data_IF_999962676453
#
_entry.id   IF_999962676453
#
_cell.length_a   1.000
_cell.length_b   1.000
_cell.length_c   1.000
_cell.angle_alpha   90.00
_cell.angle_beta   90.00
_cell.angle_gamma   90.00
#
_symmetry.space_group_name_H-M   'P 1'
#
loop_
_entity.id
_entity.type
_entity.pdbx_description
1 polymer ?
#
# COMPACT_ATOMS: atom_id res chain seq x y z
N UNK A 1 -19.28 12.17 8.88
CA UNK A 1 -19.19 10.41 9.10
C UNK A 1 -20.47 10.51 10.12
N UNK A 2 -20.48 11.52 11.70
CA UNK A 2 -21.18 10.65 12.28
C UNK A 2 -22.98 11.65 11.94
N UNK A 3 -22.71 12.46 11.37
CA UNK A 3 -24.12 13.36 10.84
C UNK A 3 -24.56 12.37 9.63
N UNK A 4 -23.65 11.18 9.34
CA UNK A 4 -24.75 10.41 8.22
C UNK A 4 -24.82 9.03 8.76
N UNK A 5 -24.69 8.79 10.34
CA UNK A 5 -24.72 7.87 11.30
C UNK A 5 -23.85 6.95 11.30
N UNK A 6 -22.52 6.81 10.44
CA UNK A 6 -21.33 6.38 10.82
C UNK A 6 -20.86 6.55 12.43
N UNK A 7 -21.51 5.64 13.55
CA UNK A 7 -20.70 5.35 15.17
C UNK A 7 -19.54 5.98 15.36
N UNK A 8 -19.11 7.02 15.07
CA UNK A 8 -18.25 7.90 15.68
C UNK A 8 -18.26 7.99 17.12
N UNK A 9 -19.01 7.47 17.97
CA UNK A 9 -18.77 7.76 19.62
C UNK A 9 -19.40 6.49 19.91
N UNK A 10 -19.12 5.00 19.72
CA UNK A 10 -19.84 4.10 20.54
C UNK A 10 -19.75 3.65 21.85
N UNK A 11 -19.24 4.81 22.66
CA UNK A 11 -19.04 4.65 24.35
C UNK A 11 -19.83 6.37 24.82
N UNK A 12 -20.10 6.73 23.10
CA UNK A 12 -20.78 8.03 23.89
C UNK A 12 -20.00 9.72 23.82
N UNK A 13 -18.56 9.33 23.86
CA UNK A 13 -17.48 10.29 23.46
C UNK A 13 -16.66 10.19 22.77
N UNK A 14 -15.81 10.70 22.54
CA UNK A 14 -14.79 11.01 21.43
C UNK A 14 -13.47 10.24 22.24
N UNK A 15 -13.16 8.49 21.54
CA UNK A 15 -12.52 8.19 22.54
C UNK A 15 -10.92 7.92 21.01
N UNK A 16 -9.79 8.37 21.94
CA UNK A 16 -8.82 7.38 21.49
C UNK A 16 -7.80 7.06 22.38
N UNK A 17 -7.94 5.74 21.22
CA UNK A 17 -7.27 4.24 22.51
C UNK A 17 -6.30 3.22 21.20
N UNK A 18 -5.68 2.49 21.39
CA UNK A 18 -4.75 1.55 21.05
C UNK A 18 -3.70 2.29 21.53
N UNK A 19 -2.36 1.00 20.48
CA UNK A 19 -0.71 1.67 21.35
C UNK A 19 -0.44 2.91 20.69
N UNK A 20 0.46 3.66 22.27
CA UNK A 20 1.34 4.48 21.95
C UNK A 20 3.00 4.86 22.44
N UNK A 21 3.92 5.40 21.61
CA UNK A 21 4.64 5.46 22.14
C UNK A 21 5.07 6.01 23.46
N UNK A 22 5.70 5.85 24.57
CA UNK A 22 5.82 6.24 25.27
C UNK A 22 5.88 8.06 25.24
N UNK A 23 5.28 8.57 26.44
CA UNK A 23 5.46 10.37 26.26
C UNK A 23 4.69 10.70 24.55
N UNK A 24 4.13 9.72 24.03
CA UNK A 24 3.85 10.62 22.90
C UNK A 24 1.75 10.43 22.92
N UNK A 25 1.31 11.34 22.68
CA UNK A 25 -0.20 11.02 22.25
C UNK A 25 -0.89 9.74 21.68
N UNK A 26 -1.91 9.35 22.27
CA UNK A 26 -2.73 8.23 21.45
C UNK A 26 -3.41 9.03 20.49
N UNK A 27 -3.12 8.49 19.19
CA UNK A 27 -3.59 9.08 17.89
C UNK A 27 -4.73 8.28 17.34
N UNK A 28 -5.00 7.10 17.93
CA UNK A 28 -6.18 5.97 17.34
C UNK A 28 -7.68 7.13 17.50
N UNK A 29 -8.37 7.05 16.72
CA UNK A 29 -9.90 7.58 17.35
C UNK A 29 -10.43 5.91 17.30
N UNK A 30 -11.27 5.89 18.23
CA UNK A 30 -11.57 4.49 17.95
C UNK A 30 -13.43 4.99 17.66
N UNK A 31 -13.85 4.40 16.63
CA UNK A 31 -15.61 4.35 16.47
C UNK A 31 -16.29 3.51 16.07
N UNK A 32 -16.54 3.15 15.66
CA UNK A 32 -17.71 1.78 15.09
C UNK A 32 -18.23 1.93 13.59
N UNK A 33 -16.61 1.48 12.52
CA UNK A 33 -16.87 1.43 11.50
C UNK A 33 -17.89 0.24 10.52
N UNK A 34 -18.28 -0.71 11.71
CA UNK A 34 -18.54 -1.77 10.38
C UNK A 34 -19.79 -1.65 9.29
N UNK A 35 -20.60 -0.32 9.44
CA UNK A 35 -21.31 0.31 8.24
C UNK A 35 -20.65 1.26 7.75
N UNK A 36 -19.91 1.85 7.40
CA UNK A 36 -18.59 3.01 7.46
C UNK A 36 -18.65 2.75 5.65
N UNK A 37 -18.39 1.91 4.81
CA UNK A 37 -19.14 1.90 3.84
C UNK A 37 -20.07 2.10 3.33
N UNK A 38 -21.14 1.12 3.75
CA UNK A 38 -22.34 1.36 3.01
C UNK A 38 -22.88 2.90 3.30
N UNK A 39 -22.64 3.06 4.27
CA UNK A 39 -22.76 5.00 5.00
C UNK A 39 -22.39 5.31 3.31
N UNK A 40 -21.21 5.56 3.52
CA UNK A 40 -20.36 6.60 2.53
C UNK A 40 -20.86 5.98 1.16
N UNK A 41 -21.32 5.21 0.68
CA UNK A 41 -22.30 4.87 -0.75
C UNK A 41 -23.62 5.41 -0.88
N UNK A 42 -24.27 5.19 -0.11
CA UNK A 42 -25.61 5.30 -0.11
C UNK A 42 -25.40 7.28 0.43
N UNK A 43 -24.67 7.87 0.79
CA UNK A 43 -24.64 9.37 0.82
C UNK A 43 -23.96 9.83 -0.63
N UNK A 44 -23.18 9.24 -1.18
CA UNK A 44 -22.61 9.32 -2.58
C UNK A 44 -23.93 8.85 -3.49
N UNK A 45 -24.73 8.63 -3.58
CA UNK A 45 -25.30 7.98 -4.63
C UNK A 45 -26.88 9.09 -4.28
N UNK A 46 -26.74 9.29 -3.05
CA UNK A 46 -27.93 10.43 -2.48
C UNK A 46 -27.81 11.83 -3.38
N UNK A 47 -26.35 12.27 -3.75
CA UNK A 47 -25.91 13.50 -4.30
C UNK A 47 -25.86 12.88 -5.31
N UNK A 48 -26.04 11.84 -6.13
CA UNK A 48 -26.02 11.99 -7.83
C UNK A 48 -24.78 11.26 -8.47
N UNK A 49 -23.92 10.55 -7.63
CA UNK A 49 -22.54 10.02 -7.77
C UNK A 49 -23.12 8.56 -8.71
N UNK A 50 -22.43 8.39 -9.67
CA UNK A 50 -22.44 7.25 -10.82
C UNK A 50 -21.56 6.26 -10.16
N UNK A 51 -21.76 5.01 -10.20
CA UNK A 51 -20.92 4.05 -9.68
C UNK A 51 -20.84 3.02 -10.81
N UNK A 52 -19.63 3.01 -11.45
CA UNK A 52 -19.11 1.56 -12.26
C UNK A 52 -18.60 0.55 -11.34
N UNK A 53 -18.97 -0.10 -11.48
CA UNK A 53 -18.67 -1.10 -10.09
C UNK A 53 -18.30 -2.19 -11.72
N UNK A 54 -17.08 -2.99 -11.25
CA UNK A 54 -16.53 -3.83 -12.49
C UNK A 54 -15.65 -3.35 -13.80
N UNK A 55 -15.42 -1.87 -13.36
CA UNK A 55 -14.64 -1.41 -14.19
C UNK A 55 -13.21 -0.89 -13.68
N UNK A 56 -12.05 -1.51 -13.91
CA UNK A 56 -10.52 -1.25 -13.28
C UNK A 56 -10.44 -0.33 -14.42
N UNK A 57 -9.12 0.57 -13.85
CA UNK A 57 -8.92 1.66 -14.80
C UNK A 57 -7.50 1.30 -15.01
N UNK A 58 -7.10 1.25 -16.35
CA UNK A 58 -5.98 0.08 -16.57
C UNK A 58 -5.11 1.52 -17.38
N UNK A 59 -5.46 2.57 -17.80
CA UNK A 59 -4.63 3.87 -18.11
C UNK A 59 -5.01 4.96 -17.61
N UNK A 60 -4.47 6.40 -17.90
CA UNK A 60 -4.75 7.60 -17.83
C UNK A 60 -4.89 8.09 -19.08
N UNK A 61 -5.05 8.99 -19.66
CA UNK A 61 -5.62 10.05 -20.55
C UNK A 61 -4.85 11.07 -20.55
N UNK A 62 -3.68 11.73 -20.75
CA UNK A 62 -2.69 12.97 -20.83
C UNK A 62 -3.25 13.66 -22.05
N UNK A 63 -3.52 15.01 -22.35
CA UNK A 63 -3.78 15.99 -23.44
C UNK A 63 -3.09 17.21 -23.25
N UNK A 64 -2.03 17.70 -23.91
CA UNK A 64 -0.71 18.32 -23.49
C UNK A 64 -0.19 18.15 -21.67
N UNK A 65 -0.27 18.81 -20.98
CA UNK A 65 0.21 18.99 -19.42
C UNK A 65 -0.59 18.27 -18.23
N UNK A 66 -2.02 18.60 -19.23
CA UNK A 66 -3.58 17.91 -18.23
C UNK A 66 -4.03 16.46 -18.26
N UNK A 67 -4.87 15.96 -17.36
CA UNK A 67 -5.49 14.64 -17.36
C UNK A 67 -6.59 15.01 -18.31
N UNK A 68 -7.14 14.30 -19.07
CA UNK A 68 -8.43 14.33 -19.81
C UNK A 68 -9.47 13.34 -19.35
N UNK A 69 -8.63 12.17 -18.69
CA UNK A 69 -10.14 11.25 -18.78
C UNK A 69 -8.95 9.83 -18.42
N UNK A 70 -9.61 8.41 -18.85
CA UNK A 70 -9.11 7.44 -18.30
C UNK A 70 -9.36 6.38 -19.26
N UNK A 71 -8.52 5.20 -19.23
CA UNK A 71 -9.34 4.16 -19.34
C UNK A 71 -10.08 3.12 -18.60
N UNK A 72 -10.76 2.71 -18.73
CA UNK A 72 -11.80 1.68 -17.60
C UNK A 72 -11.90 0.12 -18.73
N UNK A 73 -11.41 -1.21 -17.74
CA UNK A 73 -12.25 -2.45 -18.89
C UNK A 73 -14.06 -2.56 -18.09
N UNK A 74 -14.32 -2.73 -18.11
CA UNK A 74 -16.02 -3.78 -18.31
C UNK A 74 -15.53 -5.09 -18.16
N UNK A 75 -15.63 -5.73 -16.69
CA UNK A 75 -14.97 -6.71 -16.53
C UNK A 75 -16.54 -7.74 -15.88
N UNK A 76 -17.46 -7.21 -16.01
CA UNK A 76 -18.86 -7.83 -15.74
C UNK A 76 -19.15 -8.94 -16.17
N UNK A 77 -18.82 -9.11 -17.58
CA UNK A 77 -18.49 -10.43 -18.42
C UNK A 77 -17.48 -11.47 -18.43
N UNK A 78 -17.70 -12.37 -19.12
CA UNK A 78 -16.22 -12.52 -19.31
C UNK A 78 -15.78 -12.41 -20.88
N UNK A 79 -16.30 -11.31 -21.87
CA UNK A 79 -15.63 -10.61 -22.29
C UNK A 79 -15.28 -9.47 -22.13
N UNK A 80 -13.91 -8.77 -21.93
CA UNK A 80 -13.53 -7.22 -21.27
C UNK A 80 -14.42 -6.40 -22.42
N UNK A 81 -14.61 -5.64 -22.17
CA UNK A 81 -15.16 -3.93 -23.11
C UNK A 81 -14.31 -3.15 -22.80
N UNK A 82 -13.72 -2.36 -23.37
CA UNK A 82 -12.68 -1.14 -23.32
C UNK A 82 -14.15 -0.08 -22.86
N UNK A 83 -13.77 0.86 -22.09
CA UNK A 83 -14.66 2.24 -21.34
C UNK A 83 -13.68 3.17 -21.14
N UNK A 84 -13.90 4.11 -22.55
CA UNK A 84 -12.52 5.44 -22.43
C UNK A 84 -13.91 6.28 -21.75
N UNK A 85 -13.30 6.90 -20.79
CA UNK A 85 -13.82 8.20 -19.75
C UNK A 85 -13.54 9.05 -19.73
N UNK A 86 -13.91 10.17 -20.81
CA UNK A 86 -13.50 11.82 -20.55
C UNK A 86 -13.82 12.00 -19.10
N UNK A 87 -12.90 12.72 -18.66
CA UNK A 87 -12.91 13.62 -17.43
C UNK A 87 -12.15 14.66 -17.34
N UNK A 88 -12.75 15.95 -17.02
CA UNK A 88 -11.85 17.28 -16.24
C UNK A 88 -11.32 16.97 -15.65
N UNK A 89 -10.94 16.48 -14.68
CA UNK A 89 -10.37 16.20 -13.14
C UNK A 89 -10.18 14.23 -13.01
N UNK A 90 -9.09 13.94 -12.47
CA UNK A 90 -9.30 12.23 -12.33
C UNK A 90 -9.03 12.89 -10.40
N UNK A 91 -9.61 12.09 -9.37
CA UNK A 91 -8.68 11.45 -8.33
C UNK A 91 -8.54 10.16 -8.29
N UNK A 92 -7.80 10.03 -8.03
CA UNK A 92 -6.89 8.59 -7.41
C UNK A 92 -6.90 8.52 -6.17
N UNK A 93 -7.74 7.03 -5.50
CA UNK A 93 -8.06 6.91 -4.56
C UNK A 93 -8.02 5.23 -4.46
N UNK A 94 -7.16 4.49 -5.05
CA UNK A 94 -6.80 3.25 -5.47
C UNK A 94 -6.36 2.79 -3.98
N UNK A 95 -6.06 3.00 -3.05
CA UNK A 95 -5.67 2.45 -2.01
C UNK A 95 -4.28 1.96 -1.49
N UNK A 96 -3.83 1.19 -1.21
CA UNK A 96 -2.28 0.74 -0.85
C UNK A 96 -2.22 -0.51 -1.85
N UNK A 97 -0.73 -0.66 -2.72
CA UNK A 97 -0.04 -1.82 -3.58
C UNK A 97 0.37 -2.70 -2.52
N UNK A 98 0.27 -3.95 -2.46
CA UNK A 98 1.28 -5.14 -2.14
C UNK A 98 0.93 -6.21 -3.08
N UNK A 99 1.68 -7.37 -3.21
CA UNK A 99 2.16 -8.56 -4.46
C UNK A 99 3.37 -8.03 -5.49
N UNK A 100 3.95 -6.70 -4.38
CA UNK A 100 5.42 -6.53 -5.08
C UNK A 100 6.39 -7.48 -4.88
N UNK A 101 6.42 -8.07 -3.83
CA UNK A 101 7.10 -8.68 -2.86
C UNK A 101 6.69 -10.27 -2.78
N UNK A 102 7.95 -10.94 -2.48
CA UNK A 102 7.68 -12.65 -2.07
C UNK A 102 6.25 -12.60 -0.23
N UNK A 103 5.64 -13.61 -0.58
CA UNK A 103 4.75 -13.12 0.97
C UNK A 103 6.02 -13.89 2.08
N UNK A 104 6.37 -13.18 2.82
CA UNK A 104 6.93 -13.43 4.19
C UNK A 104 6.27 -14.90 5.34
N UNK A 105 4.94 -14.85 5.23
CA UNK A 105 4.80 -16.52 6.07
C UNK A 105 4.04 -17.37 5.74
N UNK A 106 3.89 -17.64 4.13
CA UNK A 106 3.80 -18.59 3.27
C UNK A 106 4.12 -18.24 1.96
N UNK A 107 5.93 -18.74 2.06
CA UNK A 107 6.19 -18.93 0.26
C UNK A 107 5.43 -19.19 -0.69
N UNK A 108 5.81 -18.78 -2.09
CA UNK A 108 5.07 -19.33 -2.71
C UNK A 108 3.28 -18.42 -2.81
N UNK A 109 2.99 -18.14 -1.96
CA UNK A 109 1.70 -17.76 -1.91
C UNK A 109 1.77 -16.13 -2.52
N UNK A 110 1.02 -15.90 -3.59
CA UNK A 110 1.10 -14.58 -4.17
C UNK A 110 0.92 -13.58 -3.42
N UNK A 111 -0.74 -14.06 -2.79
CA UNK A 111 -1.31 -12.78 -2.08
C UNK A 111 -1.45 -12.92 -0.80
N UNK A 112 -1.17 -10.88 -0.25
CA UNK A 112 -1.51 -10.92 0.90
C UNK A 112 -2.60 -11.05 1.74
N UNK A 113 -2.22 -12.01 2.67
CA UNK A 113 -4.21 -12.61 3.16
C UNK A 113 -4.80 -11.18 4.29
N UNK A 114 -4.31 -10.07 4.18
CA UNK A 114 -4.30 -9.54 5.10
C UNK A 114 -5.26 -7.95 4.42
N UNK A 115 -4.84 -7.88 3.37
CA UNK A 115 -5.37 -6.53 2.43
C UNK A 115 -6.21 -7.12 1.03
N UNK A 116 -6.51 -6.23 0.59
CA UNK A 116 -7.63 -6.74 -0.80
C UNK A 116 -6.47 -6.86 -1.70
N UNK A 117 -6.44 -8.12 -2.61
CA UNK A 117 -5.84 -8.57 -3.31
C UNK A 117 -5.91 -7.68 -4.61
N UNK A 118 -7.37 -6.64 -4.59
CA UNK A 118 -7.40 -6.11 -5.72
C UNK A 118 -6.78 -4.34 -5.99
N UNK A 119 -6.05 -4.23 -4.33
CA UNK A 119 -5.27 -3.20 -4.47
C UNK A 119 -3.67 -3.53 -4.87
N UNK A 120 -3.82 -3.32 -6.43
CA UNK A 120 -2.59 -3.74 -7.18
C UNK A 120 -2.31 -2.57 -8.30
N UNK A 121 -0.91 -1.50 -7.50
CA UNK A 121 -0.11 -0.84 -8.68
C UNK A 121 -0.91 0.51 -9.23
N UNK A 122 -2.26 0.93 -7.97
CA UNK A 122 -2.93 2.07 -8.44
C UNK A 122 -1.75 2.88 -8.88
N UNK A 123 -0.37 3.30 -8.30
CA UNK A 123 0.61 4.22 -8.33
C UNK A 123 1.11 4.33 -9.86
N UNK A 124 1.49 2.77 -10.95
CA UNK A 124 1.62 2.70 -11.72
C UNK A 124 0.81 3.94 -12.94
N UNK A 125 -0.66 4.14 -12.66
CA UNK A 125 -0.83 4.74 -13.21
C UNK A 125 -0.68 6.38 -13.27
N UNK A 126 -0.27 6.45 -12.22
CA UNK A 126 0.20 8.12 -12.12
C UNK A 126 1.64 7.97 -12.93
N UNK A 127 2.29 7.23 -12.51
CA UNK A 127 3.94 7.01 -13.29
C UNK A 127 4.07 6.65 -14.80
N UNK A 128 3.03 6.42 -15.25
CA UNK A 128 2.91 6.58 -16.89
C UNK A 128 2.52 8.11 -17.46
N UNK A 129 1.60 8.66 -16.72
CA UNK A 129 1.19 10.13 -16.77
C UNK A 129 2.29 11.16 -16.34
N UNK A 130 3.56 10.65 -15.98
CA UNK A 130 4.91 11.67 -15.20
C UNK A 130 4.31 12.19 -14.07
N UNK A 131 3.27 11.51 -13.37
CA UNK A 131 3.36 12.10 -12.32
C UNK A 131 4.75 11.98 -10.76
N UNK A 132 4.77 12.91 -10.28
CA UNK A 132 6.33 12.43 -9.40
C UNK A 132 5.45 11.63 -8.34
N UNK A 133 5.85 11.08 -7.55
CA UNK A 133 5.89 9.66 -6.68
C UNK A 133 7.14 10.37 -5.28
N UNK A 134 6.91 9.96 -4.29
CA UNK A 134 7.56 10.07 -2.67
C UNK A 134 7.88 8.89 -2.51
N UNK A 135 8.75 8.87 -1.25
CA UNK A 135 8.68 7.69 -0.38
C UNK A 135 8.82 6.33 -0.74
N UNK A 136 9.19 5.69 -2.20
CA UNK A 136 8.78 5.16 -3.32
C UNK A 136 10.04 3.60 -2.87
N UNK A 137 11.41 4.77 -2.19
CA UNK A 137 12.83 3.53 -1.60
C UNK A 137 12.10 3.41 -0.52
N UNK A 138 11.60 3.59 0.16
CA UNK A 138 10.42 3.07 1.64
C UNK A 138 9.61 2.13 1.71
N UNK A 139 9.36 1.02 0.74
CA UNK A 139 8.45 0.33 1.39
C UNK A 139 8.09 0.15 2.60
N UNK A 140 6.76 -0.02 3.10
CA UNK A 140 6.39 0.16 4.31
C UNK A 140 6.27 -1.65 4.70
N UNK A 141 7.13 -1.57 5.70
CA UNK A 141 6.53 -3.12 6.91
C UNK A 141 6.37 -3.23 8.06
N UNK A 142 5.62 -3.97 8.55
CA UNK A 142 4.62 -4.09 10.01
C UNK A 142 4.84 -5.36 10.44
N UNK A 143 4.99 -5.31 11.82
CA UNK A 143 4.97 -6.46 12.32
C UNK A 143 3.82 -7.24 12.38
N UNK A 144 3.21 -8.63 12.94
CA UNK A 144 1.78 -9.01 12.60
C UNK A 144 2.19 -10.37 13.08
N UNK A 145 0.91 -11.27 13.07
CA UNK A 145 0.74 -12.70 13.15
C UNK A 145 1.47 -13.38 12.25
N UNK A 146 2.49 -14.65 12.37
CA UNK A 146 2.53 -14.92 11.42
C UNK A 146 1.66 -15.89 10.19
N UNK A 147 0.55 -16.65 10.84
CA UNK A 147 -0.10 -17.66 10.07
C UNK A 147 -1.71 -17.36 10.06
N UNK A 148 -1.73 -16.26 10.49
CA UNK A 148 -2.92 -16.06 10.49
C UNK A 148 -3.36 -14.58 9.39
N UNK A 149 -4.88 -14.19 9.73
CA UNK A 149 -4.88 -12.99 8.93
C UNK A 149 -3.94 -11.98 9.30
N UNK A 150 -3.31 -11.22 7.97
CA UNK A 150 -2.36 -10.01 8.19
C UNK A 150 -3.25 -8.93 8.95
N UNK A 151 -2.64 -8.52 10.19
CA UNK A 151 -3.20 -7.17 10.73
C UNK A 151 -1.86 -6.94 11.27
N UNK A 152 -2.43 -5.59 11.43
CA UNK A 152 -0.66 -4.80 12.45
C UNK A 152 -0.72 -5.44 14.16
N UNK A 153 0.15 -5.02 14.71
CA UNK A 153 0.21 -5.20 16.69
C UNK A 153 -0.49 -4.14 17.11
N UNK A 154 -1.27 -3.45 16.21
CA UNK A 154 -1.45 -2.39 17.29
C UNK A 154 -2.83 -2.54 17.83
N UNK A 155 -3.03 -3.13 17.79
CA UNK A 155 -4.40 -4.11 18.94
C UNK A 155 -3.94 -5.03 19.49
N UNK A 156 -2.89 -5.55 19.46
CA UNK A 156 -2.39 -6.89 20.10
C UNK A 156 -1.77 -6.48 21.75
N UNK A 157 -2.07 -6.73 22.68
CA UNK A 157 -1.55 -5.99 23.98
C UNK A 157 -0.49 -6.78 24.90
N UNK A 158 -0.12 -7.99 24.20
CA UNK A 158 0.90 -9.16 24.60
C UNK A 158 1.91 -8.71 24.48
N UNK A 159 3.00 -9.68 24.92
CA UNK A 159 4.51 -9.17 24.94
C UNK A 159 4.86 -10.29 24.30
N UNK A 160 5.95 -9.94 23.25
CA UNK A 160 6.74 -10.30 22.50
C UNK A 160 7.85 -11.38 23.87
N UNK A 161 7.95 -12.94 23.15
CA UNK A 161 8.71 -13.69 24.32
C UNK A 161 9.55 -14.54 23.36
N UNK A 162 10.77 -14.74 23.75
CA UNK A 162 11.42 -16.00 23.21
C UNK A 162 10.47 -17.40 23.42
N UNK A 163 11.30 -18.46 22.65
CA UNK A 163 10.28 -19.92 23.03
C UNK A 163 10.62 -20.23 24.68
N UNK A 164 11.37 -19.77 25.34
CA UNK A 164 11.32 -20.14 27.00
C UNK A 164 10.58 -19.05 27.50
N UNK A 165 9.50 -18.84 27.19
CA UNK A 165 9.07 -17.78 27.98
C UNK A 165 9.66 -16.35 28.37
N UNK A 166 10.62 -16.24 28.41
CA UNK A 166 11.15 -14.60 28.34
C UNK A 166 11.28 -13.69 27.76
N UNK A 167 10.46 -11.93 27.99
CA UNK A 167 10.31 -11.17 27.17
C UNK A 167 11.61 -10.87 26.29
N UNK A 168 11.46 -10.39 25.04
CA UNK A 168 12.11 -10.00 23.92
C UNK A 168 12.49 -8.96 24.76
N UNK A 169 14.05 -8.31 24.85
CA UNK A 169 14.50 -6.90 25.48
C UNK A 169 13.87 -6.81 26.19
N UNK A 170 13.93 -4.96 26.75
CA UNK A 170 13.49 -4.65 28.23
C UNK A 170 12.34 -3.62 27.79
N UNK A 171 12.18 -3.26 26.81
CA UNK A 171 11.04 -2.79 26.30
C UNK A 171 9.52 -2.62 27.06
N UNK A 172 9.26 -3.98 27.09
CA UNK A 172 8.29 -4.74 27.55
C UNK A 172 7.88 -5.92 28.20
N UNK A 173 7.06 -5.78 29.72
CA UNK A 173 7.54 -6.82 30.05
C UNK A 173 6.11 -7.68 30.42
N UNK A 174 5.26 -7.09 30.34
CA UNK A 174 3.93 -6.65 31.16
C UNK A 174 2.48 -6.64 29.59
N UNK A 175 1.94 -7.43 29.60
CA UNK A 175 0.34 -6.62 28.64
C UNK A 175 0.39 -5.34 29.05
N UNK A 176 -0.20 -5.06 27.83
CA UNK A 176 -0.58 -3.44 28.16
C UNK A 176 -1.52 -2.79 27.38
N UNK A 177 -2.68 -2.56 27.36
CA UNK A 177 -3.32 -2.44 26.44
C UNK A 177 -3.50 -0.67 26.08
N UNK A 178 -2.61 0.28 26.60
CA UNK A 178 -2.10 1.91 26.84
C UNK A 178 -1.09 1.78 25.81
N UNK A 179 -0.02 0.75 25.41
CA UNK A 179 1.50 0.84 24.57
C UNK A 179 1.57 -0.20 23.99
N UNK A 180 1.08 -1.44 24.38
CA UNK A 180 1.10 -2.88 23.93
C UNK A 180 2.49 -3.12 23.95
N UNK A 181 3.46 -4.06 22.75
CA UNK A 181 4.79 -4.23 23.05
C UNK A 181 5.44 -3.27 21.96
N UNK A 182 6.42 -2.24 21.95
CA UNK A 182 6.96 -1.19 21.61
C UNK A 182 8.28 -2.04 21.20
N UNK A 183 8.47 -3.16 21.78
CA UNK A 183 10.05 -3.73 21.12
C UNK A 183 10.34 -3.54 19.78
N UNK A 184 9.49 -3.71 18.88
CA UNK A 184 9.70 -3.88 17.43
C UNK A 184 9.22 -2.73 16.36
N UNK A 185 8.67 -1.66 17.27
CA UNK A 185 8.76 -0.50 17.26
C UNK A 185 10.35 0.47 17.35
N UNK A 186 11.04 -0.15 18.50
CA UNK A 186 12.19 0.34 18.93
C UNK A 186 13.62 -0.29 18.35
N UNK A 187 13.75 -1.81 18.54
CA UNK A 187 14.12 -2.69 17.56
C UNK A 187 13.44 -2.95 16.30
N UNK A 188 13.91 -2.66 15.75
CA UNK A 188 13.20 -2.68 13.94
C UNK A 188 13.63 -4.13 13.69
N UNK A 189 14.47 -4.65 13.84
CA UNK A 189 15.10 -5.81 12.90
C UNK A 189 14.80 -6.52 14.06
N UNK A 190 13.90 -6.75 15.26
CA UNK A 190 13.70 -7.91 16.28
C UNK A 190 13.66 -9.41 15.58
N UNK A 191 12.72 -9.44 14.75
CA UNK A 191 12.38 -10.62 14.30
C UNK A 191 13.24 -11.57 13.77
N UNK A 192 14.15 -10.52 12.83
CA UNK A 192 15.42 -11.18 11.93
C UNK A 192 16.21 -11.84 12.94
N UNK A 193 16.68 -10.64 13.71
CA UNK A 193 18.01 -10.96 14.59
C UNK A 193 17.97 -12.18 15.75
N UNK A 194 16.53 -12.04 16.50
CA UNK A 194 16.05 -13.19 17.37
C UNK A 194 16.31 -14.74 16.52
N UNK A 195 15.72 -14.62 15.09
CA UNK A 195 16.08 -16.01 14.29
C UNK A 195 17.48 -16.41 13.55
N UNK A 196 18.84 -14.81 13.53
CA UNK A 196 19.55 -15.31 13.11
C UNK A 196 20.55 -15.55 14.38
N UNK A 197 20.30 -14.96 15.50
CA UNK A 197 20.92 -15.74 16.78
C UNK A 197 20.49 -17.35 17.08
N UNK A 198 19.39 -18.12 16.64
CA UNK A 198 18.83 -19.35 16.78
C UNK A 198 18.28 -19.37 17.93
N UNK A 199 17.84 -17.66 18.78
CA UNK A 199 16.91 -17.52 19.89
C UNK A 199 15.76 -17.58 19.04
N UNK A 200 15.01 -17.04 18.42
CA UNK A 200 13.32 -17.06 17.63
C UNK A 200 12.80 -18.72 17.49
N UNK A 201 11.65 -18.39 17.19
CA UNK A 201 10.91 -17.34 16.85
C UNK A 201 10.60 -16.36 17.67
N UNK A 202 9.69 -15.33 17.29
CA UNK A 202 9.06 -14.40 18.83
C UNK A 202 7.72 -14.78 18.90
N UNK A 203 7.11 -14.84 19.88
CA UNK A 203 5.49 -15.10 20.07
C UNK A 203 5.30 -13.73 21.37
N UNK A 204 3.93 -13.69 20.45
CA UNK A 204 3.15 -12.70 21.47
C UNK A 204 2.86 -13.81 21.93
N UNK A 205 2.94 -13.17 23.74
CA UNK A 205 2.07 -13.90 24.18
C UNK A 205 0.76 -12.66 25.47
N UNK A 206 -0.15 -13.39 25.82
CA UNK A 206 -1.18 -12.27 26.50
C UNK A 206 -1.10 -13.21 27.43
N UNK A 207 -0.47 -14.11 27.91
CA UNK A 207 -0.65 -15.38 29.18
C UNK A 207 -1.41 -14.39 30.55
N UNK A 208 -0.21 -13.07 30.87
CA UNK A 208 -0.57 -12.22 32.09
C UNK A 208 -1.66 -11.53 32.06
N UNK A 209 -2.36 -11.03 30.48
CA UNK A 209 -3.66 -10.02 30.36
C UNK A 209 -4.68 -10.80 31.09
N UNK A 210 -5.27 -9.59 31.97
CA UNK A 210 -6.59 -10.01 32.64
C UNK A 210 -7.71 -9.91 32.00
N UNK A 211 -8.95 -10.70 32.35
CA UNK A 211 -10.03 -11.12 31.12
C UNK A 211 -10.00 -9.64 30.35
N UNK A 212 -10.80 -8.33 31.18
CA UNK A 212 -11.01 -7.20 30.81
C UNK A 212 -9.93 -6.49 29.91
N UNK A 213 -8.40 -6.89 29.69
CA UNK A 213 -7.80 -6.28 28.66
C UNK A 213 -7.80 -7.20 27.60
N UNK A 214 -8.08 -8.57 27.62
CA UNK A 214 -8.32 -9.45 26.40
C UNK A 214 -9.94 -8.97 25.69
N UNK A 215 -10.90 -8.44 26.66
CA UNK A 215 -12.24 -8.35 26.15
C UNK A 215 -11.81 -6.77 25.44
N UNK A 216 -11.12 -5.98 25.66
CA UNK A 216 -10.53 -4.60 25.13
C UNK A 216 -9.62 -4.86 24.09
N UNK A 217 -8.95 -6.09 23.66
CA UNK A 217 -7.96 -6.42 22.99
C UNK A 217 -8.91 -6.64 21.55
N UNK A 218 -10.17 -7.46 21.66
CA UNK A 218 -11.38 -8.35 20.76
C UNK A 218 -11.81 -7.39 20.62
N UNK A 219 -12.77 -6.34 21.23
CA UNK A 219 -13.15 -4.73 21.20
C UNK A 219 -12.52 -4.29 20.11
N UNK A 220 -11.18 -4.03 20.47
CA UNK A 220 -10.47 -3.42 19.15
C UNK A 220 -10.06 -3.77 17.91
N UNK A 221 -9.43 -5.14 18.36
CA UNK A 221 -9.79 -5.67 16.99
C UNK A 221 -10.99 -5.54 15.90
N UNK A 222 -12.36 -5.93 16.73
CA UNK A 222 -13.73 -5.96 15.78
C UNK A 222 -13.78 -4.40 15.50
N UNK A 223 -13.96 -3.62 15.91
CA UNK A 223 -13.48 -2.07 15.45
C UNK A 223 -12.41 -1.76 14.03
N UNK A 224 -10.87 -3.03 13.90
CA UNK A 224 -10.55 -2.32 12.95
C UNK A 224 -11.05 -3.70 11.85
N UNK A 225 -12.42 -3.87 12.07
CA UNK A 225 -12.38 -5.22 10.75
C UNK A 225 -11.92 -6.67 10.77
N UNK A 226 -10.94 -6.56 12.22
CA UNK A 226 -10.63 -8.01 12.57
C UNK A 226 -11.81 -9.23 12.43
N UNK A 227 -12.84 -9.34 12.16
CA UNK A 227 -13.48 -10.14 12.55
C UNK A 227 -13.42 -11.65 12.50
N UNK A 228 -12.99 -11.74 11.17
CA UNK A 228 -12.51 -12.95 10.31
C UNK A 228 -11.13 -13.79 10.64
N UNK A 229 -10.11 -13.15 11.51
CA UNK A 229 -9.82 -13.09 12.42
C UNK A 229 -9.62 -14.19 14.11
N UNK A 230 -10.60 -13.38 14.28
CA UNK A 230 -11.52 -13.17 15.65
C UNK A 230 -11.86 -15.06 16.02
N UNK A 231 -13.36 -15.08 14.43
CA UNK A 231 -13.58 -16.08 14.24
C UNK A 231 -12.98 -17.48 13.50
N UNK A 232 -11.57 -17.16 13.42
CA UNK A 232 -10.90 -18.20 12.77
C UNK A 232 -9.90 -19.03 14.16
N UNK A 233 -9.24 -17.87 14.69
CA UNK A 233 -8.89 -18.21 16.14
C UNK A 233 -10.21 -18.86 16.99
N UNK A 234 -11.18 -18.64 17.13
CA UNK A 234 -11.95 -19.23 18.20
C UNK A 234 -12.40 -20.98 17.91
N UNK A 235 -12.55 -21.20 15.88
CA UNK A 235 -12.84 -22.24 15.20
C UNK A 235 -11.75 -23.19 15.96
N UNK A 236 -10.41 -22.40 15.73
CA UNK A 236 -9.27 -23.53 15.78
C UNK A 236 -8.84 -23.61 17.29
N UNK A 237 -8.92 -23.16 18.15
CA UNK A 237 -8.95 -22.99 19.74
C UNK A 237 -7.93 -22.08 19.91
N UNK A 238 -7.69 -21.20 19.31
CA UNK A 238 -6.26 -20.28 19.56
C UNK A 238 -6.89 -19.08 20.56
N UNK A 239 -6.45 -19.68 21.98
CA UNK A 239 -6.71 -18.87 22.98
C UNK A 239 -5.20 -17.89 23.14
N UNK A 240 -4.83 -17.03 23.20
CA UNK A 240 -3.72 -16.02 23.01
C UNK A 240 -2.97 -16.09 24.51
N UNK A 241 -3.96 -16.02 25.37
CA UNK A 241 -3.87 -16.08 26.97
C UNK A 241 -3.20 -17.59 27.15
N UNK A 242 -3.20 -18.66 26.48
CA UNK A 242 -2.70 -19.70 26.58
C UNK A 242 -1.76 -20.21 25.59
N UNK A 243 -1.91 -19.68 24.43
CA UNK A 243 -1.32 -19.57 22.79
C UNK A 243 0.01 -18.58 22.83
N UNK A 244 1.00 -18.85 22.75
CA UNK A 244 1.82 -18.16 22.23
C UNK A 244 1.49 -17.71 20.26
N UNK A 245 1.44 -16.50 20.10
CA UNK A 245 1.31 -16.29 18.55
C UNK A 245 2.63 -16.10 18.09
N UNK A 246 3.26 -17.07 17.42
CA UNK A 246 4.23 -16.48 16.32
C UNK A 246 4.26 -15.28 15.33
N UNK A 247 4.95 -14.08 15.67
CA UNK A 247 4.79 -13.15 15.30
C UNK A 247 6.19 -12.49 14.03
N UNK A 248 6.04 -12.07 13.13
CA UNK A 248 7.01 -11.55 12.19
C UNK A 248 6.76 -10.51 11.87
N UNK A 249 7.66 -10.25 10.58
CA UNK A 249 7.79 -9.18 10.00
C UNK A 249 6.96 -8.99 8.76
N UNK A 250 6.26 -8.33 8.39
CA UNK A 250 5.53 -8.83 6.67
C UNK A 250 6.13 -8.50 5.82
N UNK A 251 5.91 -9.03 4.49
CA UNK A 251 6.57 -8.66 3.41
C UNK A 251 5.94 -7.08 2.90
N UNK A 252 6.93 -6.22 2.13
CA UNK A 252 7.24 -5.21 2.09
C UNK A 252 5.74 -4.91 1.16
N UNK A 253 5.15 -3.04 1.54
CA UNK A 253 3.95 -3.24 0.61
C UNK A 253 4.02 -1.01 0.87
N UNK A 254 3.15 -0.94 -0.36
CA UNK A 254 3.13 0.88 -0.63
C UNK A 254 1.91 1.05 0.02
N UNK A 255 2.37 1.26 1.20
CA UNK A 255 1.40 2.13 2.19
C UNK A 255 1.80 3.59 2.62
N UNK A 256 0.89 4.87 2.32
CA UNK A 256 1.54 6.16 2.21
C UNK A 256 2.74 6.63 1.42
N UNK A 257 2.99 5.34 0.67
CA UNK A 257 4.29 5.48 -0.50
C UNK A 257 3.53 5.69 -1.80
N UNK A 258 4.22 6.60 -2.60
CA UNK A 258 3.43 7.09 -4.10
C UNK A 258 3.58 8.36 -4.62
N UNK A 259 2.28 8.78 -4.58
CA UNK A 259 2.23 10.13 -5.79
C UNK A 259 2.08 11.41 -4.40
N UNK A 260 3.22 12.44 -5.18
CA UNK A 260 3.22 13.55 -4.43
C UNK A 260 2.22 14.31 -4.63
N UNK A 261 2.05 15.09 -3.53
CA UNK A 261 0.71 15.86 -3.71
C UNK A 261 0.80 17.10 -3.24
N UNK A 262 -0.02 18.10 -2.96
CA UNK A 262 -0.30 19.38 -2.95
C UNK A 262 -1.02 19.18 -1.59
N UNK A 263 -1.76 20.42 -0.70
CA UNK A 263 -2.25 20.61 0.25
C UNK A 263 -3.53 19.65 0.20
N UNK A 264 -3.64 20.49 -1.06
CA UNK A 264 -5.09 20.70 -1.87
C UNK A 264 -5.34 19.08 -2.96
N UNK A 265 -4.46 17.96 -2.51
CA UNK A 265 -4.26 16.66 -2.88
C UNK A 265 -3.80 16.46 -4.66
N UNK A 266 -3.57 17.91 -5.36
CA UNK A 266 -3.03 17.80 -6.91
C UNK A 266 -1.93 17.64 -6.67
N UNK A 267 -1.52 16.35 -8.10
CA UNK A 267 -0.34 16.10 -7.96
C UNK A 267 0.60 17.33 -8.99
N UNK A 268 1.92 16.54 -9.45
CA UNK A 268 2.80 17.34 -10.16
C UNK A 268 2.08 17.24 -11.95
N UNK A 269 0.58 16.87 -12.05
CA UNK A 269 0.32 16.79 -13.10
C UNK A 269 -1.22 17.59 -13.21
N UNK A 270 -1.34 18.61 -14.03
CA UNK A 270 -2.53 19.05 -13.52
C UNK A 270 -3.98 18.15 -13.68
N UNK A 271 -4.75 18.42 -13.10
CA UNK A 271 -5.57 18.26 -13.25
C UNK A 271 -6.13 16.36 -12.66
N UNK A 272 -4.74 15.83 -12.02
CA UNK A 272 -4.39 14.44 -11.48
C UNK A 272 -4.38 14.92 -9.59
N UNK A 273 -5.49 14.62 -9.26
CA UNK A 273 -5.67 14.62 -7.72
C UNK A 273 -5.48 12.71 -7.29
N UNK A 274 -5.05 13.07 -5.71
CA UNK A 274 -5.08 11.59 -5.50
C UNK A 274 -5.22 12.18 -3.42
N UNK A 275 -5.80 10.64 -3.07
CA UNK A 275 -5.75 10.76 -2.03
C UNK A 275 -5.70 9.25 -0.96
N UNK A 276 -5.38 9.01 0.06
CA UNK A 276 -5.06 7.87 0.93
C UNK A 276 -3.86 7.25 1.13
N UNK A 277 -3.96 5.93 1.12
CA UNK A 277 -2.59 5.22 0.91
C UNK A 277 -1.59 5.31 -0.60
N UNK A 278 -2.23 5.67 -1.74
CA UNK A 278 -1.45 5.96 -2.46
C UNK A 278 -0.86 7.42 -2.36
N UNK A 279 -1.05 8.06 -1.44
CA UNK A 279 -0.27 9.06 -1.58
C UNK A 279 1.10 8.77 -0.46
N UNK A 280 2.57 9.67 -1.09
CA UNK A 280 3.37 9.29 -0.57
C UNK A 280 4.14 10.15 0.41
N UNK A 281 3.30 11.40 0.74
CA UNK A 281 4.26 12.62 1.09
C UNK A 281 3.19 13.13 2.38
N UNK A 282 1.99 12.00 2.72
CA UNK A 282 0.98 12.33 3.37
C UNK A 282 0.84 11.73 4.61
N UNK A 283 1.69 10.52 4.60
CA UNK A 283 1.28 9.12 5.14
C UNK A 283 0.45 8.32 5.63
N UNK A 284 -0.52 7.61 5.95
CA UNK A 284 -1.45 6.61 5.88
C UNK A 284 -2.74 6.42 6.91
N UNK A 285 -3.71 6.14 6.07
CA UNK A 285 -4.28 5.10 7.05
C UNK A 285 -5.88 6.04 7.14
N UNK A 286 -6.64 5.38 7.41
CA UNK A 286 -8.44 5.81 7.39
C UNK A 286 -8.64 7.74 7.83
N UNK A 287 -8.06 7.96 8.28
CA UNK A 287 -8.18 9.43 8.72
C UNK A 287 -7.58 10.75 7.74
N UNK A 288 -6.69 10.19 7.06
CA UNK A 288 -5.59 11.02 6.16
C UNK A 288 -6.43 10.45 4.94
N UNK A 289 -7.19 9.03 4.74
CA UNK A 289 -7.69 8.92 3.37
C UNK A 289 -9.36 10.20 3.29
N UNK A 290 -9.40 10.04 4.79
CA UNK A 290 -11.23 11.11 4.81
C UNK A 290 -10.73 12.51 4.57
N UNK A 291 -9.44 12.91 4.80
CA UNK A 291 -8.84 14.30 5.07
C UNK A 291 -9.31 14.61 3.31
N UNK A 292 -7.86 13.70 2.67
CA UNK A 292 -7.61 14.14 1.48
C UNK A 292 -8.45 13.65 0.68
N UNK A 293 -9.61 12.89 0.62
CA UNK A 293 -10.65 12.72 0.22
C UNK A 293 -11.39 13.74 0.03
N UNK A 294 -11.77 14.60 0.93
CA UNK A 294 -11.98 15.41 1.16
C UNK A 294 -11.79 16.50 0.36
N UNK A 295 -10.69 16.97 0.80
CA UNK A 295 -9.62 18.68 0.33
C UNK A 295 -9.43 18.02 -1.01
N UNK A 296 -9.15 17.08 -1.48
CA UNK A 296 -9.10 16.58 -3.16
C UNK A 296 -10.12 16.78 -3.50
N UNK A 297 -11.12 15.85 -3.19
CA UNK A 297 -12.49 16.12 -3.92
C UNK A 297 -12.55 17.51 -4.15
N UNK A 298 -12.75 18.58 -2.96
CA UNK A 298 -13.64 19.96 -3.41
C UNK A 298 -12.49 20.77 -4.19
N UNK A 299 -11.47 20.54 -4.90
CA UNK A 299 -10.35 21.23 -4.85
C UNK A 299 -10.53 20.80 -6.60
N UNK A 300 -10.70 19.39 -6.80
CA UNK A 300 -10.59 18.23 -8.35
C UNK A 300 -12.38 18.95 -8.43
N UNK A 301 -13.05 19.55 -8.09
CA UNK A 301 -14.39 19.63 -8.29
C UNK A 301 -14.65 21.24 -8.84
N UNK A 302 -13.78 21.89 -7.96
CA UNK A 302 -13.82 23.84 -8.01
C UNK A 302 -12.79 23.89 -9.40
N UNK A 303 -11.72 23.00 -9.53
CA UNK A 303 -10.68 22.86 -10.87
C UNK A 303 -11.78 22.72 -12.07
N UNK A 304 -12.63 21.54 -11.67
CA UNK A 304 -13.47 20.69 -13.28
C UNK A 304 -14.66 21.53 -13.65
N UNK A 305 -14.71 22.55 -12.77
CA UNK A 305 -15.68 23.94 -13.03
C UNK A 305 -15.66 24.89 -14.11
N UNK A 306 -13.86 25.34 -13.84
CA UNK A 306 -13.31 26.16 -14.82
C UNK A 306 -12.58 25.61 -16.11
N UNK A 307 -12.60 24.05 -16.56
CA UNK A 307 -11.94 23.79 -17.67
C UNK A 307 -12.97 23.29 -18.47
N UNK A 308 -12.73 22.71 -19.65
CA UNK A 308 -13.47 21.72 -20.78
C UNK A 308 -13.14 20.44 -20.71
N UNK A 309 -13.64 19.35 -21.30
CA UNK A 309 -13.38 18.04 -22.07
C UNK A 309 -12.86 17.98 -22.61
N UNK A 310 -11.61 17.25 -22.87
CA UNK A 310 -10.68 16.74 -23.87
C UNK A 310 -11.20 15.47 -24.68
N UNK A 311 -10.65 15.46 -25.37
CA UNK A 311 -10.53 14.00 -26.19
C UNK A 311 -9.79 12.86 -25.71
N UNK A 312 -9.77 12.26 -24.47
CA UNK A 312 -9.42 11.44 -24.18
C UNK A 312 -8.88 10.20 -24.28
N UNK A 313 -9.91 9.62 -25.41
CA UNK A 313 -10.17 8.62 -26.10
C UNK A 313 -9.23 8.31 -27.74
N UNK A 314 -9.08 9.88 -27.56
CA UNK A 314 -8.14 9.95 -29.11
C UNK A 314 -6.11 10.07 -28.67
N UNK A 315 -6.05 9.87 -27.36
CA UNK A 315 -4.83 9.33 -26.97
C UNK A 315 -4.17 8.73 -27.24
N UNK A 316 -2.63 8.76 -27.57
CA UNK A 316 -2.11 7.59 -27.85
C UNK A 316 -1.53 6.39 -26.45
N UNK A 317 -2.08 7.21 -25.68
CA UNK A 317 -1.50 6.28 -24.25
C UNK A 317 -2.56 5.23 -24.43
N UNK A 318 -4.36 5.53 -24.79
CA UNK A 318 -5.26 4.84 -24.66
C UNK A 318 -5.43 4.12 -25.97
N UNK A 319 -4.78 4.67 -26.72
CA UNK A 319 -4.64 3.38 -27.96
C UNK A 319 -3.74 2.40 -27.94
N UNK A 320 -2.40 2.64 -27.29
CA UNK A 320 -1.86 1.64 -27.05
C UNK A 320 -1.87 0.59 -26.09
N UNK A 321 -2.83 1.06 -25.02
CA UNK A 321 -2.42 0.19 -23.69
C UNK A 321 -3.92 -0.48 -24.12
N UNK A 322 -4.94 -0.44 -24.93
CA UNK A 322 -6.20 -1.10 -25.65
C UNK A 322 -5.53 -2.25 -26.58
N UNK A 323 -4.51 -1.84 -27.25
CA UNK A 323 -3.97 -3.08 -28.40
C UNK A 323 -3.05 -3.58 -27.59
N UNK A 324 -2.48 -3.48 -26.47
CA UNK A 324 -1.49 -4.63 -25.65
C UNK A 324 -2.73 -5.23 -24.45
N UNK A 325 -3.62 -4.83 -24.21
CA UNK A 325 -4.67 -5.36 -23.35
C UNK A 325 -5.63 -6.84 -24.37
N UNK A 326 -5.60 -5.86 -25.57
CA UNK A 326 -6.47 -6.75 -26.49
C UNK A 326 -5.74 -7.89 -26.69
N UNK A 327 -4.39 -7.81 -27.03
CA UNK A 327 -3.46 -8.78 -27.62
C UNK A 327 -3.15 -9.96 -26.48
N UNK A 328 -3.48 -9.50 -25.49
CA UNK A 328 -3.65 -10.92 -24.41
C UNK A 328 -4.54 -11.77 -24.52
N UNK A 329 -5.93 -11.69 -25.33
CA UNK A 329 -6.88 -11.85 -25.20
C UNK A 329 -6.84 -12.37 -26.61
N UNK A 330 -5.82 -12.27 -27.21
CA UNK A 330 -5.49 -13.21 -28.87
C UNK A 330 -4.83 -14.43 -28.34
N UNK A 331 -4.19 -14.54 -27.37
CA UNK A 331 -3.17 -15.18 -27.10
C UNK A 331 -3.49 -15.97 -25.79
N UNK A 332 -4.59 -17.03 -25.68
CA UNK A 332 -5.31 -17.44 -24.74
C UNK A 332 -4.44 -18.56 -24.11
N UNK A 333 -3.76 -18.86 -24.93
CA UNK A 333 -2.63 -20.18 -24.34
C UNK A 333 -1.21 -19.29 -23.46
N UNK A 334 -1.16 -18.42 -24.13
CA UNK A 334 -0.30 -17.67 -23.42
C UNK A 334 0.42 -17.44 -22.55
N UNK A 335 1.68 -17.20 -21.65
CA UNK A 335 2.31 -17.19 -20.06
C UNK A 335 1.03 -16.60 -19.49
N UNK A 336 0.97 -17.49 -18.07
CA UNK A 336 -0.36 -16.80 -17.23
C UNK A 336 0.51 -15.93 -16.33
N UNK A 337 -0.04 -14.77 -15.87
CA UNK A 337 -0.13 -13.50 -14.98
C UNK A 337 0.36 -13.95 -13.79
N UNK A 338 0.04 -14.82 -12.93
CA UNK A 338 0.65 -15.58 -12.23
C UNK A 338 2.22 -15.96 -11.87
N UNK A 339 2.76 -16.57 -12.97
CA UNK A 339 4.15 -16.78 -13.45
C UNK A 339 4.57 -15.24 -13.54
N UNK A 340 4.58 -14.29 -14.35
CA UNK A 340 5.03 -13.00 -14.30
C UNK A 340 5.24 -12.72 -13.16
N UNK A 341 3.81 -12.64 -11.83
CA UNK A 341 3.56 -11.50 -11.15
C UNK A 341 5.21 -12.72 -9.77
N UNK A 342 5.08 -13.64 -9.94
CA UNK A 342 5.71 -14.44 -9.04
C UNK A 342 7.54 -14.11 -9.32
N UNK A 343 7.49 -13.97 -10.84
CA UNK A 343 8.98 -13.27 -11.07
C UNK A 343 9.30 -12.24 -10.57
N UNK A 344 8.47 -11.19 -10.76
CA UNK A 344 8.23 -9.86 -10.20
C UNK A 344 8.78 -10.15 -8.86
N UNK A 345 7.93 -10.19 -8.25
CA UNK A 345 8.19 -10.46 -6.59
C UNK A 345 9.36 -11.39 -6.39
N UNK A 346 9.93 -11.71 -7.08
CA UNK A 346 11.58 -12.80 -6.46
C UNK A 346 12.18 -11.79 -7.06
N UNK A 347 12.00 -10.42 -8.09
CA UNK A 347 13.34 -9.84 -8.72
C UNK A 347 13.25 -8.73 -7.36
N UNK A 348 11.98 -8.30 -6.74
CA UNK A 348 11.91 -7.23 -5.88
C UNK A 348 12.35 -7.67 -4.84
N UNK A 349 12.42 -8.92 -4.19
CA UNK A 349 12.90 -9.61 -2.81
C UNK A 349 14.07 -9.83 -2.92
N UNK A 350 14.92 -10.29 -4.00
CA UNK A 350 16.47 -10.61 -3.91
C UNK A 350 17.24 -8.79 -4.48
N UNK A 351 16.63 -8.04 -5.17
CA UNK A 351 17.49 -7.60 -6.08
C UNK A 351 17.00 -5.89 -5.34
N UNK A 352 15.51 -5.68 -5.05
CA UNK A 352 14.99 -4.23 -4.39
C UNK A 352 14.73 -4.75 -2.67
N UNK A 353 15.05 -5.37 -2.08
CA UNK A 353 14.58 -5.83 -0.78
C UNK A 353 14.21 -4.63 0.23
N UNK A 354 13.20 -4.50 1.27
CA UNK A 354 13.07 -3.51 2.01
C UNK A 354 12.76 -3.76 3.17
N UNK A 355 13.81 -3.22 4.31
CA UNK A 355 13.71 -3.52 5.62
C UNK A 355 14.94 -3.78 6.63
N UNK A 356 14.48 -3.32 7.69
CA UNK A 356 15.81 -3.12 8.82
C UNK A 356 17.05 -4.26 8.51
N UNK A 357 16.34 -5.47 7.80
CA UNK A 357 18.02 -6.74 7.90
C UNK A 357 17.76 -6.79 6.63
N UNK A 358 17.14 -6.25 5.79
CA UNK A 358 17.15 -6.15 4.15
C UNK A 358 18.30 -5.57 3.31
N UNK A 359 19.17 -5.32 2.67
CA UNK A 359 20.77 -5.13 2.26
C UNK A 359 20.07 -4.36 0.57
N UNK A 360 20.31 -3.30 0.05
CA UNK A 360 20.98 -2.81 -0.94
C UNK A 360 21.99 -2.23 -1.81
N UNK A 361 22.43 -2.52 -2.78
CA UNK A 361 23.66 -2.29 -2.97
C UNK A 361 23.57 -1.54 -4.78
N UNK A 362 24.00 -0.79 -5.74
CA UNK A 362 24.23 0.09 -6.42
C UNK A 362 23.82 -1.16 -7.23
N UNK A 363 24.99 -2.43 -7.22
CA UNK A 363 25.12 -3.51 -8.21
C UNK A 363 23.59 -4.42 -8.30
N UNK A 364 23.70 -4.68 -6.88
CA UNK A 364 21.99 -5.48 -7.26
C UNK A 364 20.90 -4.88 -7.90
N UNK A 365 20.83 -2.97 -7.24
CA UNK A 365 19.66 -2.43 -7.79
C UNK A 365 19.20 -2.41 -8.99
N UNK A 366 21.02 -2.26 -10.03
CA UNK A 366 21.06 -1.90 -11.29
C UNK A 366 20.84 -3.34 -12.08
N UNK A 367 21.27 -4.76 -11.57
CA UNK A 367 20.95 -6.04 -11.93
C UNK A 367 19.42 -6.21 -11.89
N UNK A 368 18.54 -5.65 -10.74
CA UNK A 368 17.20 -5.90 -10.63
C UNK A 368 17.02 -5.22 -11.84
N UNK A 369 17.04 -3.95 -11.52
CA UNK A 369 16.36 -2.90 -13.68
C UNK A 369 16.43 -3.32 -14.34
N UNK A 370 17.71 -4.48 -15.00
CA UNK A 370 18.02 -5.01 -15.49
C UNK A 370 16.93 -6.35 -16.11
N UNK A 371 16.89 -7.49 -14.61
CA UNK A 371 15.70 -7.92 -14.92
C UNK A 371 14.51 -7.81 -14.79
N UNK A 372 13.94 -6.52 -14.55
CA UNK A 372 12.61 -6.03 -14.75
C UNK A 372 12.45 -5.74 -15.49
N UNK A 373 13.08 -4.91 -16.62
CA UNK A 373 13.04 -4.86 -18.36
C UNK A 373 12.74 -6.05 -19.14
N UNK A 374 13.80 -6.53 -18.71
CA UNK A 374 13.85 -8.39 -19.28
C UNK A 374 12.39 -8.75 -18.72
N UNK A 375 11.72 -8.82 -18.06
CA UNK A 375 10.74 -9.61 -17.70
C UNK A 375 9.58 -8.57 -18.23
N UNK A 376 9.01 -7.38 -17.93
CA UNK A 376 8.47 -6.65 -18.87
C UNK A 376 8.22 -7.08 -20.21
N UNK A 377 9.09 -7.01 -20.81
CA UNK A 377 9.10 -7.30 -22.19
C UNK A 377 8.72 -8.46 -22.84
N UNK A 378 8.89 -9.83 -21.67
CA UNK A 378 8.54 -10.88 -22.04
C UNK A 378 6.86 -10.53 -21.48
N UNK A 379 6.19 -10.30 -20.60
CA UNK A 379 5.34 -10.12 -20.15
C UNK A 379 4.34 -9.84 -21.08
N UNK A 380 5.03 -8.53 -21.57
CA UNK A 380 3.58 -7.89 -23.03
C UNK A 380 3.68 -8.68 -24.38
N UNK A 381 5.04 -9.00 -24.14
CA UNK A 381 4.56 -10.34 -25.12
C UNK A 381 4.11 -11.79 -25.56
N UNK A 382 3.95 -12.28 -23.72
CA UNK A 382 3.72 -13.78 -24.12
C UNK A 382 2.57 -13.75 -23.41
N UNK A 383 2.13 -13.14 -22.37
CA UNK A 383 1.49 -13.00 -21.43
C UNK A 383 0.23 -12.92 -22.31
N UNK A 384 -1.02 -14.20 -21.73
CA UNK A 384 -2.34 -14.10 -22.53
C UNK A 384 -3.45 -14.27 -21.14
N UNK A 385 -4.44 -14.08 -22.01
CA UNK A 385 -5.48 -13.92 -21.01
C UNK A 385 -7.20 -14.33 -21.78
N UNK A 386 -7.30 -15.76 -20.39
CA UNK A 386 -8.84 -16.48 -21.20
C UNK A 386 -10.32 -15.78 -20.81
N UNK A 387 -10.35 -14.77 -20.47
CA UNK A 387 -10.99 -14.29 -19.67
C UNK A 387 -10.90 -12.58 -19.31
N UNK A 388 -12.03 -11.64 -19.23
CA UNK A 388 -11.98 -10.28 -18.43
C UNK A 388 -10.96 -10.08 -17.16
N UNK A 389 -11.49 -11.18 -16.20
CA UNK A 389 -10.52 -11.31 -15.07
C UNK A 389 -9.12 -11.75 -14.76
N UNK A 390 -9.05 -12.87 -15.62
CA UNK A 390 -7.52 -12.70 -16.16
C UNK A 390 -6.72 -11.75 -16.94
N UNK A 391 -7.48 -10.79 -17.93
CA UNK A 391 -7.25 -9.83 -18.81
C UNK A 391 -6.48 -8.71 -17.39
N UNK A 392 -7.82 -8.69 -16.65
CA UNK A 392 -7.32 -7.19 -15.40
C UNK A 392 -6.13 -7.62 -14.15
N UNK A 393 -5.89 -9.14 -14.02
CA UNK A 393 -4.90 -9.49 -13.65
C UNK A 393 -3.63 -9.39 -14.13
N UNK A 394 -3.61 -9.53 -15.55
CA UNK A 394 -2.30 -9.11 -16.43
C UNK A 394 -2.16 -7.81 -16.25
N UNK A 395 -3.11 -6.91 -16.71
CA UNK A 395 -2.86 -5.35 -16.50
C UNK A 395 -2.50 -4.78 -14.93
N UNK A 396 -2.54 -5.45 -14.03
CA UNK A 396 -2.45 -4.98 -12.63
C UNK A 396 -0.82 -5.67 -12.69
N UNK A 397 -0.57 -6.56 -12.88
CA UNK A 397 1.08 -7.14 -13.25
C UNK A 397 2.10 -6.31 -13.75
N UNK A 398 1.46 -5.63 -15.29
CA UNK A 398 2.47 -4.08 -15.31
C UNK A 398 2.26 -3.37 -14.67
N UNK A 399 1.47 -2.80 -14.10
CA UNK A 399 1.00 -1.57 -12.95
C UNK A 399 1.99 -1.76 -11.77
N UNK A 400 1.86 -3.23 -11.61
CA UNK A 400 3.56 -3.46 -10.34
C UNK A 400 5.03 -3.38 -10.90
N UNK A 401 4.42 -3.49 -12.02
CA UNK A 401 5.93 -3.61 -12.62
C UNK A 401 6.76 -1.89 -12.64
N UNK A 402 5.50 -1.25 -13.19
CA UNK A 402 6.15 0.43 -12.93
C UNK A 402 5.61 0.78 -11.55
N UNK A 403 5.73 0.00 -10.38
CA UNK A 403 5.81 0.24 -9.25
C UNK A 403 7.49 -0.22 -9.21
N UNK A 404 7.63 -1.40 -9.26
CA UNK A 404 8.83 -1.79 -8.99
C UNK A 404 10.04 -0.62 -9.81
N UNK A 405 9.69 -0.78 -10.99
CA UNK A 405 10.44 0.62 -11.62
C UNK A 405 10.96 1.89 -10.46
N UNK A 406 9.92 2.22 -10.38
CA UNK A 406 9.94 3.36 -9.31
C UNK A 406 10.81 3.63 -8.06
N UNK A 407 10.24 2.11 -7.34
CA UNK A 407 10.88 1.76 -6.20
C UNK A 407 12.69 2.01 -6.66
N UNK A 408 12.97 1.00 -7.53
CA UNK A 408 14.11 0.74 -7.71
C UNK A 408 15.11 1.98 -7.95
N UNK A 409 14.95 2.81 -8.86
CA UNK A 409 15.12 4.37 -9.62
C UNK A 409 15.29 5.26 -8.30
N UNK A 410 14.50 5.57 -7.28
CA UNK A 410 14.35 5.69 -5.62
C UNK A 410 15.21 5.31 -4.99
N UNK A 411 15.72 4.10 -4.83
CA UNK A 411 16.30 3.29 -3.76
C UNK A 411 18.33 3.54 -4.54
N UNK A 412 18.47 3.82 -6.07
CA UNK A 412 19.49 4.22 -6.70
C UNK A 412 19.59 5.57 -6.32
N UNK A 413 19.05 6.51 -6.18
CA UNK A 413 19.27 8.27 -6.15
C UNK A 413 19.10 8.07 -4.82
N UNK A 414 18.86 7.92 -3.69
CA UNK A 414 18.99 8.15 -2.32
C UNK A 414 20.18 6.84 -1.89
N UNK A 415 21.57 7.96 -1.89
CA UNK A 415 23.00 7.47 -1.37
C UNK A 415 23.03 7.66 -0.06
N UNK A 416 22.17 6.62 1.15
CA UNK A 416 22.38 6.79 2.66
C UNK A 416 21.74 5.23 2.67
N UNK A 417 22.06 5.42 4.15
CA UNK A 417 20.85 4.20 4.63
C UNK A 417 20.29 5.00 5.29
N UNK A 418 18.77 4.74 5.31
CA UNK A 418 17.65 5.51 6.50
C UNK A 418 16.34 4.27 5.88
N UNK A 419 16.21 4.36 7.60
CA UNK A 419 14.93 3.23 7.92
C UNK A 419 14.55 1.98 7.37
N UNK A 420 14.15 1.48 6.47
CA UNK A 420 13.73 0.56 5.73
C UNK A 420 14.76 0.23 4.70
N UNK A 421 15.23 1.70 3.82
CA UNK A 421 16.54 1.62 2.93
C UNK A 421 17.57 1.02 3.33
N UNK A 422 17.70 0.24 3.65
CA UNK A 422 19.47 0.23 4.16
C UNK A 422 20.42 -0.45 2.85
N UNK A 423 21.71 0.63 2.79
CA UNK A 423 22.61 0.33 1.29
C UNK A 423 23.66 -0.10 2.29
N UNK A 424 24.09 -1.19 1.51
CA UNK A 424 25.98 -1.48 1.64
C UNK A 424 27.14 -0.66 1.42
N UNK A 425 26.90 -0.16 0.36
CA UNK A 425 28.01 0.97 -0.53
C UNK A 425 27.13 2.03 0.25
N UNK A 426 26.20 2.53 1.28
CA UNK A 426 26.31 3.86 1.62
C UNK A 426 25.59 3.06 2.92
N UNK A 427 26.90 2.68 3.68
CA UNK A 427 26.22 2.44 5.25
C UNK A 427 25.57 3.78 6.29
N UNK A 428 25.60 4.87 5.93
CA UNK A 428 25.75 5.95 6.80
C UNK A 428 23.99 6.44 6.57
N UNK A 429 23.65 7.31 7.63
CA UNK A 429 22.41 8.04 7.47
C UNK A 429 22.67 9.64 7.22
N UNK A 430 22.35 10.57 6.28
CA UNK A 430 23.20 11.12 5.50
C UNK A 430 22.23 12.81 6.33
N UNK A 431 22.72 13.13 7.27
CA UNK A 431 21.66 14.44 7.91
C UNK A 431 21.45 15.82 7.61
N UNK A 432 21.99 15.55 6.31
CA UNK A 432 21.68 16.64 4.75
C UNK A 432 20.10 16.58 4.71
N UNK A 433 19.86 14.97 4.79
CA UNK A 433 18.60 14.52 3.57
C UNK A 433 17.87 14.45 4.76
N UNK A 434 17.27 15.00 5.74
CA UNK A 434 16.81 14.69 6.66
C UNK A 434 14.94 15.46 6.82
N UNK A 435 15.69 16.27 6.53
CA UNK A 435 14.58 17.60 6.12
C UNK A 435 13.65 17.36 4.52
N UNK A 436 14.71 16.41 3.82
CA UNK A 436 14.25 16.11 2.06
C UNK A 436 13.14 15.10 1.90
N UNK A 437 12.53 15.13 0.67
CA UNK A 437 11.89 14.52 0.15
C UNK A 437 12.83 13.98 -0.86
N UNK A 438 13.06 12.63 -1.72
CA UNK A 438 13.36 12.56 -2.70
C UNK A 438 12.08 11.90 -3.67
N UNK A 439 11.29 12.75 -4.76
CA UNK A 439 10.69 12.76 -5.80
C UNK A 439 11.50 12.15 -7.13
N UNK A 440 10.83 10.90 -7.49
CA UNK A 440 10.93 10.09 -8.44
C UNK A 440 9.90 10.49 -9.87
N UNK A 441 10.16 10.26 -10.70
CA UNK A 441 8.70 10.42 -11.81
C UNK A 441 9.48 10.78 -13.09
N UNK A 442 8.54 10.05 -14.72
CA UNK A 442 9.26 10.30 -15.84
C UNK A 442 9.20 11.44 -16.17
N UNK A 443 10.47 11.98 -17.18
CA UNK A 443 10.07 13.50 -18.02
C UNK A 443 10.70 12.61 -19.47
N UNK A 444 9.10 12.19 -20.49
CA UNK A 444 9.39 11.44 -21.36
C UNK A 444 9.30 9.96 -20.84
N UNK A 445 10.01 9.75 -22.04
CA UNK A 445 11.22 8.27 -21.05
C UNK A 445 12.08 7.64 -20.09
N UNK A 446 12.63 9.00 -19.54
CA UNK A 446 13.77 9.03 -18.75
C UNK A 446 13.07 9.44 -17.42
N UNK A 447 13.57 8.63 -16.40
CA UNK A 447 13.04 8.37 -15.18
C UNK A 447 14.16 9.35 -14.24
N UNK A 448 13.50 10.61 -13.70
CA UNK A 448 14.02 11.68 -12.91
C UNK A 448 14.15 11.73 -11.74
N UNK A 449 15.48 11.68 -10.93
CA UNK A 449 15.07 12.15 -9.51
C UNK A 449 15.46 13.02 -9.11
N UNK A 450 14.68 14.28 -8.09
CA UNK A 450 14.88 15.04 -7.79
C UNK A 450 14.81 15.28 -6.09
N UNK A 451 15.62 16.09 -5.55
CA UNK A 451 15.03 16.43 -4.39
C UNK A 451 14.54 17.92 -3.73
N UNK A 452 13.57 17.36 -2.46
CA UNK A 452 12.72 19.10 -2.51
C UNK A 452 12.62 19.11 -1.19
N UNK A 453 12.87 20.18 -1.00
CA UNK A 453 12.25 20.20 1.38
C UNK A 453 10.76 19.39 1.74
N UNK A 454 10.97 19.06 2.75
CA UNK A 454 9.37 18.33 3.33
C UNK A 454 8.59 19.41 3.49
N UNK A 455 8.66 20.54 3.58
CA UNK A 455 8.01 21.46 4.33
C UNK A 455 7.42 22.82 2.94
N UNK A 456 7.74 22.43 1.26
CA UNK A 456 7.50 22.99 0.69
C UNK A 456 6.47 22.18 -0.16
N UNK A 457 5.53 23.24 -0.92
CA UNK A 457 4.22 22.51 -1.36
C UNK A 457 4.89 21.91 -2.94
N UNK A 458 4.21 20.66 -3.44
CA UNK A 458 4.44 20.75 -4.32
C UNK A 458 4.66 21.63 -5.85
N UNK A 459 5.90 22.03 -6.37
CA UNK A 459 5.84 22.81 -7.21
C UNK A 459 5.35 22.10 -8.63
N UNK A 460 4.40 22.86 -9.38
CA UNK A 460 4.25 22.18 -10.85
C UNK A 460 5.31 22.64 -11.65
#
# INVERSE_FOLDING_TARGET
WDAWGVNMRPTGDWECKGHALPGKPRAFLKYDGSDQKKVLVREAKAVGVKFYNHHPVVELARVGDRIAGALAVDISTEQPAFVPVRAKTVLLATGLTHRLYMNASTPGFMFNTGHCPNCAGGQGLGWRVGARMVNMEFPYTHAGPKYLQRCGKATWIGVYRYPDGKPIGPFATKSDPQYGDVTSDIWNSVFEDVMRKGTGPAYMDCSDATDEQMAYMRWAMTGEGLTALLTYMEKEGIDPQKHGVEFMRYEPILHGRGLDVSDEGETSVPGLFAAGDLVGNGGCGIALAAYLGWEGGMAAAAQAATVDFQPAEETESIRKRMELLSSFMDRPEGADWKDANMALQQIMSDYAPAGPAKVRSETLLNAGRDYLKQLRHSAERQMGATCSHTLMRAAEVLDLMDCGEAIMNAALARQETRANHVRSDFPFTNPLLADKFLTVGLEGDEVVARWRPIRQPVSR
#
